data_IF_027512793311
#
_entry.id   IF_027512793311
#
_cell.length_a   1.000
_cell.length_b   1.000
_cell.length_c   1.000
_cell.angle_alpha   90.00
_cell.angle_beta   90.00
_cell.angle_gamma   90.00
#
_symmetry.space_group_name_H-M   'P 1'
#
loop_
_entity.id
_entity.type
_entity.pdbx_description
1 polymer ?
#
# COMPACT_ATOMS: atom_id res chain seq x y z
N UNK A 1 49.81 -41.42 -26.80
CA UNK A 1 49.27 -40.50 -27.84
C UNK A 1 48.09 -40.61 -27.19
N UNK A 2 47.73 -39.65 -26.51
CA UNK A 2 46.90 -39.22 -25.50
C UNK A 2 45.74 -38.41 -26.51
N UNK A 3 44.25 -39.25 -26.10
CA UNK A 3 43.13 -38.22 -26.76
C UNK A 3 42.31 -38.61 -25.66
N UNK A 4 42.21 -37.17 -24.34
CA UNK A 4 40.99 -37.58 -23.35
C UNK A 4 40.45 -36.74 -23.95
N UNK A 5 38.82 -36.92 -24.26
CA UNK A 5 37.65 -36.37 -24.45
C UNK A 5 37.27 -35.61 -23.43
N UNK A 6 37.03 -34.47 -23.21
CA UNK A 6 36.54 -33.63 -22.19
C UNK A 6 35.12 -33.99 -22.31
N UNK A 7 34.30 -33.88 -21.35
CA UNK A 7 32.54 -33.65 -21.00
C UNK A 7 32.77 -32.26 -20.93
N UNK A 8 31.81 -31.60 -21.67
CA UNK A 8 31.43 -30.33 -21.57
C UNK A 8 30.34 -29.85 -20.32
N UNK A 9 31.09 -29.59 -19.62
CA UNK A 9 29.69 -29.13 -18.40
C UNK A 9 29.09 -28.25 -18.87
N UNK A 10 28.01 -28.38 -19.31
CA UNK A 10 27.03 -27.51 -19.78
C UNK A 10 26.02 -27.14 -18.43
N UNK A 11 26.60 -25.49 -18.27
CA UNK A 11 26.26 -24.26 -16.98
C UNK A 11 24.78 -24.37 -17.39
N UNK A 12 24.07 -24.38 -16.48
CA UNK A 12 22.46 -24.17 -16.69
C UNK A 12 22.16 -22.40 -16.10
N UNK A 13 22.35 -21.82 -16.67
CA UNK A 13 21.41 -20.67 -15.94
C UNK A 13 20.49 -20.57 -15.47
N UNK A 14 19.91 -20.76 -14.43
CA UNK A 14 18.54 -20.47 -14.70
C UNK A 14 18.34 -18.64 -14.22
N UNK A 15 17.63 -18.08 -15.50
CA UNK A 15 17.47 -17.05 -15.36
C UNK A 15 15.97 -16.72 -14.25
N UNK A 16 15.97 -16.46 -12.94
CA UNK A 16 15.36 -15.47 -12.01
C UNK A 16 14.79 -14.49 -12.65
N UNK A 17 13.70 -14.34 -14.11
CA UNK A 17 13.39 -12.63 -14.36
C UNK A 17 12.51 -12.11 -13.45
N UNK A 18 12.15 -12.89 -11.98
CA UNK A 18 11.11 -12.08 -11.46
C UNK A 18 11.65 -11.60 -10.27
N UNK A 19 12.84 -11.54 -10.14
CA UNK A 19 13.71 -10.96 -8.93
C UNK A 19 13.94 -9.49 -8.79
N UNK A 20 14.37 -8.95 -10.03
CA UNK A 20 14.79 -7.96 -10.73
C UNK A 20 13.57 -6.43 -10.29
N UNK A 21 12.58 -6.89 -10.51
CA UNK A 21 11.66 -5.49 -10.25
C UNK A 21 11.06 -5.72 -8.59
N UNK A 22 10.67 -6.52 -8.16
CA UNK A 22 10.63 -6.52 -6.68
C UNK A 22 11.85 -6.60 -5.92
N UNK A 23 13.07 -6.43 -5.73
CA UNK A 23 13.73 -5.98 -5.33
C UNK A 23 13.95 -4.31 -5.62
N UNK A 24 13.93 -3.68 -7.05
CA UNK A 24 14.29 -2.58 -7.60
C UNK A 24 12.92 -1.70 -7.09
N UNK A 25 11.88 -1.85 -6.71
CA UNK A 25 10.56 -1.75 -6.23
C UNK A 25 10.92 -1.54 -4.63
N UNK A 26 11.02 -2.81 -4.24
CA UNK A 26 11.90 -2.30 -2.39
C UNK A 26 12.48 -1.14 -2.37
N UNK A 27 13.81 -1.72 -3.10
CA UNK A 27 14.67 -0.52 -2.98
C UNK A 27 14.16 1.18 -2.52
N UNK A 28 13.43 1.32 -3.84
CA UNK A 28 12.97 2.57 -3.99
C UNK A 28 11.67 2.64 -2.72
N UNK A 29 10.69 2.14 -2.64
CA UNK A 29 9.94 2.22 -1.70
C UNK A 29 10.12 2.55 -0.29
N UNK A 30 11.76 2.20 0.39
CA UNK A 30 11.90 1.50 1.58
C UNK A 30 12.33 2.86 2.38
N UNK A 31 11.93 3.01 3.19
CA UNK A 31 12.14 4.33 3.97
C UNK A 31 11.67 4.66 4.60
N UNK A 32 11.76 6.30 5.26
CA UNK A 32 10.65 7.00 5.68
C UNK A 32 10.06 8.18 5.08
N UNK A 33 8.46 8.05 4.93
CA UNK A 33 8.17 9.54 3.93
C UNK A 33 7.36 10.35 4.55
N UNK A 34 7.97 11.46 3.95
CA UNK A 34 6.69 12.91 5.00
C UNK A 34 5.88 13.72 3.84
N UNK A 35 5.05 13.70 4.19
CA UNK A 35 3.81 15.15 3.78
C UNK A 35 4.27 15.60 2.72
N UNK A 36 4.43 15.64 1.31
CA UNK A 36 5.69 17.04 0.77
C UNK A 36 4.55 18.35 0.64
N UNK A 37 2.95 18.10 0.54
CA UNK A 37 2.18 19.22 0.99
C UNK A 37 1.71 19.57 2.00
N UNK A 38 1.47 20.48 2.53
CA UNK A 38 0.60 21.03 3.81
C UNK A 38 -0.37 20.49 4.54
N UNK A 39 -0.52 19.74 5.45
CA UNK A 39 -1.14 19.02 6.12
C UNK A 39 -2.70 19.46 5.90
N UNK A 40 -3.71 20.77 5.88
CA UNK A 40 -4.59 21.54 5.58
C UNK A 40 -5.25 21.44 3.68
N UNK A 41 -3.87 20.79 3.02
CA UNK A 41 -4.10 20.77 1.64
C UNK A 41 -4.66 19.07 1.37
N UNK A 42 -3.36 18.13 2.63
CA UNK A 42 -4.48 16.85 2.41
C UNK A 42 -5.93 16.76 2.84
N UNK A 43 -5.44 17.45 4.05
CA UNK A 43 -7.31 17.23 4.63
C UNK A 43 -8.07 17.29 3.54
N UNK A 44 -8.15 18.47 2.53
CA UNK A 44 -9.09 18.62 1.51
C UNK A 44 -8.84 18.28 0.40
N UNK A 45 -8.11 17.32 0.43
CA UNK A 45 -7.72 16.15 -0.72
C UNK A 45 -9.24 14.79 -0.19
N UNK A 46 -8.51 14.19 0.96
CA UNK A 46 -9.13 13.36 1.63
C UNK A 46 -10.87 14.10 1.88
N UNK A 47 -11.62 15.12 2.48
CA UNK A 47 -12.62 15.63 2.25
C UNK A 47 -13.19 15.27 0.89
N UNK A 48 -12.79 16.19 0.09
CA UNK A 48 -13.14 15.94 -1.46
C UNK A 48 -13.10 14.33 -1.77
N UNK A 49 -12.88 13.45 -1.57
CA UNK A 49 -12.79 12.38 -1.92
C UNK A 49 -13.91 11.50 -1.06
N UNK A 50 -14.24 11.79 0.43
CA UNK A 50 -15.50 11.37 1.22
C UNK A 50 -16.78 11.79 0.79
N UNK A 51 -16.79 13.56 0.35
CA UNK A 51 -17.45 14.21 -0.40
C UNK A 51 -17.72 13.56 -1.73
N UNK A 52 -17.19 13.31 -2.55
CA UNK A 52 -17.43 12.52 -4.08
C UNK A 52 -18.10 10.98 -3.77
N UNK A 53 -18.05 10.34 -2.85
CA UNK A 53 -18.12 9.08 -2.38
C UNK A 53 -19.15 9.21 -1.42
N UNK A 54 -19.29 9.94 -0.89
CA UNK A 54 -21.11 9.95 0.03
C UNK A 54 -21.86 10.63 -0.98
N UNK A 55 -21.89 11.48 -1.85
CA UNK A 55 -22.64 12.08 -3.16
C UNK A 55 -23.59 10.73 -3.95
N UNK A 56 -22.36 9.63 -4.34
CA UNK A 56 -22.83 8.76 -4.98
C UNK A 56 -24.49 7.92 -3.73
N UNK A 57 -24.40 8.15 -2.69
CA UNK A 57 -25.28 7.26 -1.83
C UNK A 57 -26.48 8.44 -1.75
N UNK A 58 -27.60 7.68 -0.93
CA UNK A 58 -28.91 8.38 -0.77
C UNK A 58 -28.95 9.55 0.01
N UNK A 59 -29.66 10.84 -0.66
CA UNK A 59 -29.56 11.92 0.02
C UNK A 59 -29.66 11.75 2.25
N UNK A 60 -30.53 10.61 2.48
CA UNK A 60 -30.75 10.31 3.68
C UNK A 60 -29.51 10.56 4.72
N UNK A 61 -28.49 9.49 3.96
CA UNK A 61 -27.53 9.40 4.97
C UNK A 61 -26.05 9.88 4.37
N UNK A 62 -25.85 10.99 3.22
CA UNK A 62 -25.10 11.61 2.69
C UNK A 62 -24.23 12.27 3.89
N UNK A 63 -24.86 12.98 4.81
CA UNK A 63 -24.09 13.20 5.94
C UNK A 63 -23.27 12.50 7.05
N UNK A 64 -23.80 11.36 7.18
CA UNK A 64 -23.54 10.21 8.01
C UNK A 64 -22.32 9.83 7.73
N UNK A 65 -22.57 9.53 6.71
CA UNK A 65 -21.49 8.43 5.22
C UNK A 65 -19.93 9.51 5.17
N UNK A 66 -20.25 10.56 4.70
CA UNK A 66 -19.17 11.40 5.07
C UNK A 66 -18.32 11.85 6.40
N UNK A 67 -19.28 12.08 7.00
CA UNK A 67 -18.58 12.11 8.74
C UNK A 67 -17.75 10.97 8.74
N UNK A 68 -18.25 9.95 8.52
CA UNK A 68 -17.21 8.47 8.90
C UNK A 68 -16.19 8.22 7.72
N UNK A 69 -16.27 8.51 6.96
CA UNK A 69 -15.24 8.16 5.83
C UNK A 69 -14.12 9.33 5.84
N UNK A 70 -14.22 10.56 5.99
CA UNK A 70 -13.22 11.63 6.98
C UNK A 70 -13.11 10.70 7.77
N UNK A 71 -13.81 10.67 9.12
CA UNK A 71 -12.87 10.46 10.41
C UNK A 71 -12.59 8.88 10.49
N UNK A 72 -12.55 8.07 9.39
CA UNK A 72 -11.62 6.84 9.63
C UNK A 72 -10.57 7.49 9.08
N UNK A 73 -10.53 8.44 8.15
CA UNK A 73 -9.01 8.41 7.64
C UNK A 73 -8.26 9.69 7.95
N UNK A 74 -6.97 9.08 8.87
CA UNK A 74 -6.39 9.68 9.16
C UNK A 74 -5.45 10.56 8.07
N UNK A 75 -4.72 12.11 7.93
CA UNK A 75 -3.58 11.95 7.05
C UNK A 75 -2.29 11.67 8.17
N UNK A 76 -1.35 10.48 7.36
CA UNK A 76 -0.44 10.36 7.62
C UNK A 76 0.26 11.57 7.18
N UNK A 77 1.07 11.93 8.28
CA UNK A 77 2.13 13.06 7.91
C UNK A 77 3.52 12.34 8.11
N UNK A 78 3.19 11.49 8.64
CA UNK A 78 4.52 10.59 8.07
C UNK A 78 4.57 9.12 7.91
N UNK A 79 5.24 8.38 7.32
CA UNK A 79 5.03 6.82 6.62
C UNK A 79 6.45 6.02 6.85
N UNK A 80 6.42 5.21 7.84
CA UNK A 80 7.55 4.08 7.53
C UNK A 80 7.67 3.19 6.46
N UNK A 81 8.30 2.66 5.72
CA UNK A 81 8.26 1.40 5.34
C UNK A 81 9.74 0.87 5.35
N UNK A 82 9.41 -0.57 6.22
CA UNK A 82 10.99 -0.81 6.28
C UNK A 82 10.85 -2.71 6.07
N UNK A 83 11.67 -3.39 5.55
CA UNK A 83 11.50 -4.56 5.09
C UNK A 83 12.72 -5.36 5.83
N UNK A 84 12.21 -6.43 6.21
CA UNK A 84 12.97 -7.84 7.02
C UNK A 84 12.57 -9.01 6.80
N UNK A 85 14.06 -9.54 5.58
CA UNK A 85 13.73 -10.88 4.70
C UNK A 85 12.71 -10.41 4.03
N UNK A 86 11.46 -11.18 4.06
CA UNK A 86 9.77 -10.82 3.01
C UNK A 86 9.26 -10.11 3.91
N UNK A 87 9.21 -9.80 4.74
CA UNK A 87 8.35 -8.85 5.92
C UNK A 87 8.01 -7.46 5.44
N UNK A 88 7.24 -7.01 5.41
CA UNK A 88 7.25 -5.58 5.08
C UNK A 88 6.63 -4.85 6.58
N UNK A 89 7.21 -4.04 7.02
CA UNK A 89 6.54 -3.08 8.17
C UNK A 89 5.63 -1.74 7.53
N UNK A 90 4.86 -1.14 7.34
CA UNK A 90 4.24 -0.23 7.35
C UNK A 90 3.61 0.60 9.00
N UNK A 91 4.05 1.39 8.90
CA UNK A 91 4.16 2.31 10.15
C UNK A 91 4.17 4.08 9.67
N UNK A 92 2.35 4.22 10.06
CA UNK A 92 1.71 5.22 10.04
C UNK A 92 2.11 6.40 11.78
N UNK A 93 1.52 7.69 10.89
CA UNK A 93 1.75 8.75 11.91
C UNK A 93 0.62 8.56 13.34
N UNK A 94 -0.48 7.78 13.44
CA UNK A 94 -0.80 7.44 14.24
C UNK A 94 -0.17 6.29 15.24
N UNK A 95 0.68 6.13 14.89
CA UNK A 95 1.80 4.72 16.01
C UNK A 95 1.56 3.53 15.80
N UNK A 96 -0.28 3.24 14.68
CA UNK A 96 -0.25 2.45 14.02
C UNK A 96 0.96 1.67 13.20
N UNK A 97 1.31 0.11 13.30
CA UNK A 97 2.27 -0.67 12.60
C UNK A 97 1.59 -1.96 11.97
N UNK A 98 2.01 -2.30 10.70
CA UNK A 98 1.32 -3.99 10.02
C UNK A 98 2.90 -4.78 9.54
N UNK A 99 3.26 -5.54 10.23
CA UNK A 99 3.88 -6.37 9.38
C UNK A 99 3.13 -7.32 8.72
N UNK A 100 3.67 -7.64 7.65
CA UNK A 100 3.03 -8.32 6.21
C UNK A 100 4.10 -9.19 5.80
N UNK A 101 3.91 -10.63 5.41
CA UNK A 101 4.81 -11.35 4.24
C UNK A 101 4.61 -10.66 3.35
N UNK A 102 5.50 -10.51 1.99
CA UNK A 102 5.02 -10.45 0.91
C UNK A 102 4.88 -11.73 0.05
N UNK A 103 3.57 -11.30 -1.00
CA UNK A 103 2.89 -12.57 -1.66
C UNK A 103 1.77 -13.27 -0.47
N UNK A 104 1.76 -13.33 0.84
CA UNK A 104 1.10 -13.89 1.92
C UNK A 104 -0.11 -13.05 2.43
N UNK A 105 -1.20 -13.88 2.57
CA UNK A 105 -2.27 -13.05 3.48
C UNK A 105 -2.45 -13.96 4.42
N UNK A 106 -2.32 -12.92 5.45
CA UNK A 106 -2.46 -12.53 7.15
C UNK A 106 -3.11 -12.52 7.71
N UNK A 107 -4.20 -13.45 8.90
CA UNK A 107 -5.41 -12.83 9.09
C UNK A 107 -5.03 -12.17 10.57
N UNK A 108 -5.42 -11.20 10.99
CA UNK A 108 -4.87 -9.96 11.97
C UNK A 108 -6.48 -9.94 13.04
N UNK A 109 -6.46 -8.94 14.08
CA UNK A 109 -7.64 -8.82 14.56
C UNK A 109 -6.71 -6.71 14.72
N UNK A 110 -7.75 -6.26 14.01
CA UNK A 110 -7.30 -4.50 14.77
C UNK A 110 -7.39 -4.22 15.96
N UNK A 111 -7.46 -3.15 16.33
CA UNK A 111 -7.55 -2.36 18.31
C UNK A 111 -8.83 -2.58 18.62
N UNK A 112 -9.72 -3.29 17.84
CA UNK A 112 -11.26 -3.11 18.60
C UNK A 112 -11.52 -4.95 18.61
N UNK A 113 -10.75 -5.54 17.90
CA UNK A 113 -11.00 -7.35 18.33
C UNK A 113 -11.52 -7.57 16.54
N UNK A 114 -11.97 -6.74 15.93
CA UNK A 114 -12.40 -6.95 14.49
C UNK A 114 -11.25 -7.93 13.85
N UNK A 115 -11.48 -8.75 12.87
CA UNK A 115 -10.95 -9.82 12.30
C UNK A 115 -10.55 -9.21 11.12
N UNK A 116 -9.41 -9.15 10.09
CA UNK A 116 -9.29 -8.61 9.02
C UNK A 116 -8.09 -9.28 8.20
N UNK A 117 -8.11 -9.42 7.22
CA UNK A 117 -7.44 -10.40 5.98
C UNK A 117 -6.27 -9.19 5.90
N UNK A 118 -4.96 -9.49 5.61
CA UNK A 118 -3.93 -8.32 5.33
C UNK A 118 -2.64 -9.09 4.16
N UNK A 119 -2.93 -8.63 3.39
CA UNK A 119 -2.18 -8.63 2.18
C UNK A 119 -1.28 -7.88 1.58
N UNK A 120 0.26 -8.04 1.77
CA UNK A 120 1.40 -7.20 0.89
C UNK A 120 1.64 -7.71 -0.07
N UNK A 121 1.74 -6.56 -1.77
CA UNK A 121 2.43 -7.62 -2.96
C UNK A 121 3.02 -6.27 -3.63
N UNK A 122 4.05 -6.61 -4.30
CA UNK A 122 4.83 -5.95 -5.42
C UNK A 122 3.73 -6.20 -6.44
N UNK A 123 3.33 -4.80 -7.18
CA UNK A 123 2.84 -4.53 -8.82
C UNK A 123 4.22 -4.57 -9.64
N UNK A 124 3.68 -4.81 -10.90
CA UNK A 124 4.27 -5.33 -11.89
C UNK A 124 5.18 -4.21 -11.91
N UNK A 125 4.83 -2.91 -11.92
CA UNK A 125 5.55 -1.36 -12.13
C UNK A 125 6.18 -1.18 -10.95
N UNK A 126 6.50 -2.28 -10.07
CA UNK A 126 7.36 -1.75 -8.63
C UNK A 126 6.49 -1.30 -7.60
N UNK A 127 5.33 -0.90 -7.81
CA UNK A 127 4.08 -0.17 -6.45
C UNK A 127 4.28 -1.36 -5.31
N UNK A 128 4.36 -0.77 -4.42
CA UNK A 128 3.84 -1.90 -3.75
C UNK A 128 2.52 -1.80 -2.63
N UNK A 129 1.78 -2.86 -3.13
CA UNK A 129 0.19 -2.76 -2.41
C UNK A 129 -0.17 -3.34 -1.43
N UNK A 130 -0.86 -2.68 -0.27
CA UNK A 130 -1.08 -3.31 1.30
C UNK A 130 -2.67 -3.54 0.95
N UNK A 131 -3.12 -4.36 1.19
CA UNK A 131 -4.56 -4.60 1.17
C UNK A 131 -4.99 -5.28 2.70
N UNK A 132 -6.13 -4.57 3.20
CA UNK A 132 -6.73 -4.64 4.22
C UNK A 132 -8.14 -4.98 4.49
N UNK A 133 -8.63 -6.12 4.39
CA UNK A 133 -9.94 -6.41 4.33
C UNK A 133 -10.80 -6.91 5.60
N UNK A 134 -11.81 -6.57 5.69
CA UNK A 134 -13.06 -6.77 7.02
C UNK A 134 -14.10 -7.28 6.21
N UNK A 135 -14.82 -7.49 7.10
CA UNK A 135 -16.33 -7.88 6.74
C UNK A 135 -16.80 -6.11 6.41
N UNK A 136 -17.19 -5.35 7.04
CA UNK A 136 -17.22 -4.02 6.45
C UNK A 136 -16.37 -3.60 4.89
N UNK A 137 -15.70 -3.50 4.85
CA UNK A 137 -15.09 -3.47 3.52
C UNK A 137 -13.66 -3.59 3.21
N UNK A 138 -13.13 -3.11 1.52
CA UNK A 138 -11.87 -3.15 1.24
C UNK A 138 -11.20 -1.88 1.38
N UNK A 139 -9.54 -2.02 2.21
CA UNK A 139 -8.72 -0.43 2.23
C UNK A 139 -7.22 -0.87 1.55
N UNK A 140 -6.90 0.13 0.17
CA UNK A 140 -6.00 -0.14 -0.67
C UNK A 140 -4.94 0.87 -0.05
N UNK A 141 -3.77 0.92 0.27
CA UNK A 141 -2.27 1.59 0.36
C UNK A 141 -1.69 0.94 -1.34
N UNK A 142 -1.56 2.13 -2.37
CA UNK A 142 -0.75 1.87 -3.59
C UNK A 142 0.65 2.60 -2.68
N UNK A 143 1.81 2.24 -2.64
CA UNK A 143 3.07 3.01 -2.47
C UNK A 143 3.80 3.07 -3.57
N UNK A 144 3.52 4.01 -4.09
CA UNK A 144 4.12 3.79 -6.08
C UNK A 144 5.37 5.46 -6.11
N UNK A 145 6.28 4.47 -6.04
CA UNK A 145 7.69 5.17 -6.19
C UNK A 145 7.58 6.01 -7.44
N UNK A 146 7.51 7.17 -7.44
CA UNK A 146 8.13 8.50 -8.51
C UNK A 146 9.50 8.69 -8.40
N UNK A 147 9.54 9.98 -9.52
CA UNK A 147 10.93 10.38 -9.29
C UNK A 147 11.51 10.18 -7.80
N UNK A 148 13.03 10.04 -8.52
CA UNK A 148 13.61 9.92 -7.31
C UNK A 148 13.85 11.28 -5.81
N UNK A 149 13.40 10.02 -4.11
CA UNK A 149 12.86 10.62 -2.74
C UNK A 149 11.72 11.25 -3.17
N UNK A 150 10.51 10.67 -4.18
CA UNK A 150 9.44 10.78 -3.95
C UNK A 150 8.39 9.64 -3.94
N UNK A 151 7.48 9.82 -3.14
CA UNK A 151 6.38 8.65 -2.99
C UNK A 151 4.76 9.15 -3.36
N UNK A 152 3.91 8.59 -4.27
CA UNK A 152 2.81 8.49 -4.34
C UNK A 152 1.52 7.40 -3.81
N UNK A 153 1.22 7.78 -2.79
CA UNK A 153 0.27 7.08 -2.09
C UNK A 153 -0.82 7.42 -2.49
N UNK A 154 -1.45 5.97 -2.69
CA UNK A 154 -3.19 5.97 -4.00
C UNK A 154 -3.64 5.54 -1.93
N UNK A 155 -4.96 5.64 -2.06
CA UNK A 155 -5.90 4.98 -1.24
C UNK A 155 -6.88 4.76 -1.23
N UNK A 156 -7.82 4.07 -1.45
CA UNK A 156 -8.69 3.59 -2.10
C UNK A 156 -9.19 2.98 -0.82
N UNK A 157 -10.87 3.10 -0.99
CA UNK A 157 -11.38 2.31 0.49
C UNK A 157 -13.32 1.81 -0.15
N UNK A 158 -13.32 0.64 -0.44
CA UNK A 158 -14.84 0.36 -1.06
C UNK A 158 -15.25 -0.29 0.02
N UNK A 159 -16.25 -0.59 0.02
CA UNK A 159 -17.25 -1.51 0.97
C UNK A 159 -18.73 -1.36 -0.42
N UNK A 160 -19.08 -2.70 0.45
CA UNK A 160 -20.93 -3.30 -0.41
C UNK A 160 -22.03 -2.24 0.29
N UNK A 161 -22.04 -0.95 1.04
CA UNK A 161 -22.42 0.11 1.67
C UNK A 161 -22.47 1.30 0.59
N UNK A 162 -21.22 1.26 -0.54
CA UNK A 162 -21.02 2.54 -1.12
C UNK A 162 -21.15 2.10 -2.43
N UNK A 163 -21.80 2.76 -3.39
CA UNK A 163 -21.98 2.50 -4.57
C UNK A 163 -20.90 2.99 -4.96
N UNK A 164 -20.14 4.09 -4.95
CA UNK A 164 -18.55 4.43 -5.02
C UNK A 164 -17.50 3.72 -4.33
N UNK A 165 -16.43 3.44 -4.50
CA UNK A 165 -15.07 3.73 -3.42
C UNK A 165 -14.81 5.29 -3.06
N UNK A 166 -14.38 5.50 -1.94
CA UNK A 166 -13.05 6.50 -1.88
C UNK A 166 -11.92 6.24 -2.52
N UNK A 167 -11.84 7.39 -3.15
CA UNK A 167 -10.11 7.33 -3.51
C UNK A 167 -9.65 8.55 -3.65
N UNK A 168 -8.05 8.52 -2.96
CA UNK A 168 -7.38 9.56 -3.32
C UNK A 168 -5.82 9.42 -3.24
N UNK A 169 -5.40 10.77 -3.46
CA UNK A 169 -4.04 10.72 -3.71
C UNK A 169 -2.84 11.91 -2.96
N UNK A 170 -1.94 11.03 -2.24
CA UNK A 170 -1.26 12.34 -1.47
C UNK A 170 0.40 12.24 -1.83
N UNK A 171 1.35 12.94 -1.89
CA UNK A 171 2.42 13.21 -2.53
C UNK A 171 3.38 13.09 -1.02
N UNK A 172 4.43 12.19 -1.01
CA UNK A 172 5.21 12.33 -0.12
C UNK A 172 6.66 12.27 -0.63
N UNK A 173 7.77 12.91 0.30
CA UNK A 173 9.04 13.04 -0.19
C UNK A 173 10.04 12.24 1.16
N UNK A 174 10.69 11.64 0.42
CA UNK A 174 12.03 10.79 1.31
C UNK A 174 11.74 11.85 2.30
N UNK A 175 11.96 11.53 3.74
CA UNK A 175 12.69 12.48 5.21
C UNK A 175 14.33 12.50 4.58
#
# INVERSE_FOLDING_TARGET
MRVLLRPAVASLVLLVAGSVSAQDGRARVEGTWVLAQPVSHAERVVDRAAESAANAMSFFIRAIARSRLRDGTTVNRRISLRFDGDDVTVRFSDGSAFTTPLGETVRRRDQEGESMNVTARFREDGSLEHVFQTEGGTRWYIFTPAAEGRLQVEVITDSPRMPEAMRFTLQYRRR
#
